data_IF_830527811623
#
_entry.id   IF_830527811623
#
_cell.length_a   1.000
_cell.length_b   1.000
_cell.length_c   1.000
_cell.angle_alpha   90.00
_cell.angle_beta   90.00
_cell.angle_gamma   90.00
#
_symmetry.space_group_name_H-M   'P 1'
#
loop_
_entity.id
_entity.type
_entity.pdbx_description
1 polymer ?
#
# COMPACT_ATOMS: atom_id res chain seq x y z
N UNK A 1 -13.08 34.14 2.59
CA UNK A 1 -11.27 34.17 2.90
C UNK A 1 -10.65 33.05 2.94
N UNK A 2 -10.54 32.23 1.76
CA UNK A 2 -10.06 30.92 1.45
C UNK A 2 -8.56 30.49 2.28
N UNK A 3 -8.47 29.88 2.93
CA UNK A 3 -7.18 29.88 3.30
C UNK A 3 -6.08 29.14 2.41
N UNK A 4 -4.90 28.84 2.17
CA UNK A 4 -3.86 28.27 1.17
C UNK A 4 -4.29 27.09 1.83
N UNK A 5 -4.45 26.05 1.16
CA UNK A 5 -4.13 24.67 1.62
C UNK A 5 -2.89 24.50 1.19
N UNK A 6 -1.78 24.46 2.03
CA UNK A 6 -0.45 24.08 1.29
C UNK A 6 -0.09 22.74 0.76
N UNK A 7 -0.13 22.73 -0.41
CA UNK A 7 0.21 21.81 -1.28
C UNK A 7 1.45 21.00 -0.73
N UNK A 8 1.45 19.97 -0.09
CA UNK A 8 2.83 19.07 0.15
C UNK A 8 3.13 18.27 -1.14
N UNK A 9 3.71 19.18 -2.01
CA UNK A 9 4.24 18.56 -3.40
C UNK A 9 4.83 17.19 -2.53
N UNK A 10 4.72 16.52 -2.40
CA UNK A 10 5.56 14.83 -2.62
C UNK A 10 6.83 14.79 -4.17
N UNK A 11 6.14 15.79 -5.19
CA UNK A 11 6.83 15.60 -6.16
C UNK A 11 8.77 16.44 -6.15
N UNK A 12 9.13 16.86 -5.06
CA UNK A 12 10.45 17.41 -4.69
C UNK A 12 11.36 16.24 -3.56
N UNK A 13 10.48 15.38 -2.96
CA UNK A 13 11.40 14.17 -2.79
C UNK A 13 12.05 13.43 -3.36
N UNK A 14 13.78 14.09 -3.37
CA UNK A 14 14.60 13.48 -4.02
C UNK A 14 13.87 12.04 -4.22
N UNK A 15 13.88 10.96 -5.32
CA UNK A 15 13.25 9.76 -5.06
C UNK A 15 14.39 8.96 -4.75
N UNK A 16 15.87 9.23 -5.19
CA UNK A 16 17.14 8.73 -4.28
C UNK A 16 17.41 8.70 -3.10
N UNK A 17 16.86 10.00 -2.39
CA UNK A 17 17.37 10.16 -1.23
C UNK A 17 17.22 8.96 -0.40
N UNK A 18 15.99 7.92 -0.40
CA UNK A 18 15.21 6.72 0.30
C UNK A 18 16.47 5.33 -0.15
N UNK A 19 17.31 4.93 0.51
CA UNK A 19 17.39 3.45 0.27
C UNK A 19 16.72 2.96 0.26
N UNK A 20 17.08 1.79 -0.58
CA UNK A 20 16.03 0.90 -1.14
C UNK A 20 15.61 -0.39 0.38
N UNK A 21 16.28 -0.28 1.25
CA UNK A 21 16.18 -0.84 2.32
C UNK A 21 15.37 -0.12 2.92
N UNK A 22 15.15 1.29 3.36
CA UNK A 22 14.61 2.14 3.99
C UNK A 22 13.41 2.06 3.37
N UNK A 23 12.93 2.32 2.38
CA UNK A 23 12.12 2.21 1.26
C UNK A 23 11.03 0.66 1.21
N UNK A 24 11.55 -0.20 1.67
CA UNK A 24 11.21 -1.74 1.78
C UNK A 24 10.69 -2.03 3.46
N UNK A 25 11.44 -1.53 4.37
CA UNK A 25 10.65 -1.50 5.84
C UNK A 25 9.67 0.13 6.04
N UNK A 26 9.96 1.36 4.92
CA UNK A 26 8.52 1.77 4.90
C UNK A 26 7.46 1.48 4.92
N UNK A 27 6.98 0.89 3.70
CA UNK A 27 5.90 0.28 2.86
C UNK A 27 5.81 -0.81 3.95
N UNK A 28 6.17 -1.95 4.48
CA UNK A 28 6.12 -2.75 4.80
C UNK A 28 5.01 -2.69 6.44
N UNK A 29 5.94 -1.30 6.80
CA UNK A 29 5.48 -1.32 8.47
C UNK A 29 3.63 -0.38 8.33
N UNK A 30 3.76 1.16 7.07
CA UNK A 30 2.57 1.32 6.28
C UNK A 30 1.73 0.48 6.35
N UNK A 31 1.90 -0.80 5.03
CA UNK A 31 0.74 -1.30 5.03
C UNK A 31 0.22 -2.05 6.51
N UNK A 32 1.24 -2.86 6.97
CA UNK A 32 0.66 -3.78 8.43
C UNK A 32 0.09 -2.84 9.72
N UNK A 33 0.31 -1.58 9.44
CA UNK A 33 -0.33 -0.40 10.42
C UNK A 33 -2.04 -0.11 9.82
N UNK A 34 -1.90 0.11 8.53
CA UNK A 34 -2.70 0.50 7.79
C UNK A 34 -4.24 -0.79 8.12
N UNK A 35 -3.69 -2.38 7.68
CA UNK A 35 -4.59 -3.31 8.11
C UNK A 35 -4.85 -3.15 9.34
N UNK A 36 -4.04 -3.32 10.49
CA UNK A 36 -4.42 -3.55 11.72
C UNK A 36 -5.26 -2.48 12.27
N UNK A 37 -5.21 -1.26 11.81
CA UNK A 37 -5.98 -0.56 11.99
C UNK A 37 -7.79 -0.57 11.61
N UNK A 38 -7.64 -1.22 10.21
CA UNK A 38 -8.89 -1.72 9.38
C UNK A 38 -9.57 -2.74 10.08
N UNK A 39 -8.87 -3.73 10.36
CA UNK A 39 -9.18 -4.72 11.61
C UNK A 39 -10.04 -4.59 13.15
N UNK A 40 -9.19 -3.51 13.17
CA UNK A 40 -10.01 -3.12 14.50
C UNK A 40 -11.15 -1.71 14.53
N UNK A 41 -11.45 -1.78 12.95
CA UNK A 41 -13.07 -1.12 12.52
C UNK A 41 -12.09 0.21 12.08
N UNK A 42 -11.48 1.05 12.24
CA UNK A 42 -11.23 2.11 12.00
C UNK A 42 -11.11 2.90 10.67
N UNK A 43 -12.13 3.26 10.32
CA UNK A 43 -12.40 3.65 8.61
C UNK A 43 -11.01 4.68 8.20
N UNK A 44 -10.11 4.75 7.92
CA UNK A 44 -9.07 5.08 7.59
C UNK A 44 -8.84 5.15 5.97
N UNK A 45 -9.19 6.45 5.08
CA UNK A 45 -8.53 6.46 3.82
C UNK A 45 -6.60 6.06 3.57
N UNK A 46 -6.56 5.26 2.81
CA UNK A 46 -4.59 5.18 3.06
C UNK A 46 -3.94 6.30 2.27
N UNK A 47 -5.20 7.07 1.70
CA UNK A 47 -4.59 8.29 0.45
C UNK A 47 -5.44 10.14 1.07
N UNK A 48 -4.34 10.51 1.18
CA UNK A 48 -5.36 12.06 1.01
C UNK A 48 -6.07 12.11 -0.03
N UNK A 49 -7.08 12.81 -0.18
CA UNK A 49 -7.88 13.52 -1.47
C UNK A 49 -7.28 14.17 -2.24
N UNK A 50 -7.11 13.99 -3.74
CA UNK A 50 -5.82 14.40 -4.76
C UNK A 50 -4.41 14.11 -4.39
N UNK A 51 -3.79 13.06 -3.50
CA UNK A 51 -2.62 12.54 -3.80
C UNK A 51 -2.43 11.62 -4.67
N UNK A 52 -3.60 10.92 -5.28
CA UNK A 52 -3.41 10.13 -6.33
C UNK A 52 -4.69 9.84 -6.74
N UNK A 53 -5.06 9.50 -8.00
CA UNK A 53 -5.81 9.41 -9.04
C UNK A 53 -6.33 7.67 -8.86
N UNK A 54 -7.57 7.51 -9.27
CA UNK A 54 -7.76 5.88 -9.38
C UNK A 54 -6.50 5.09 -10.19
N UNK A 55 -6.01 5.61 -11.48
CA UNK A 55 -5.47 4.92 -12.33
C UNK A 55 -3.99 4.58 -11.39
N UNK A 56 -3.72 5.92 -10.59
CA UNK A 56 -1.78 5.69 -10.03
C UNK A 56 -2.32 4.41 -8.82
N UNK A 57 -3.59 4.71 -8.39
CA UNK A 57 -3.70 3.83 -7.36
C UNK A 57 -3.68 2.57 -8.00
N UNK A 58 -4.41 1.94 -8.97
CA UNK A 58 -4.06 0.57 -9.56
C UNK A 58 -2.66 0.07 -9.82
N UNK A 59 -2.32 1.36 -10.51
CA UNK A 59 -1.03 0.64 -10.87
C UNK A 59 -0.26 0.24 -10.64
N UNK A 60 -0.21 1.02 -9.13
CA UNK A 60 0.56 0.88 -7.84
C UNK A 60 0.43 -0.65 -7.19
N UNK A 61 -0.97 -0.56 -7.02
CA UNK A 61 -1.59 -1.85 -6.47
C UNK A 61 -1.37 -3.43 -7.33
N UNK A 62 -1.64 -3.10 -8.34
CA UNK A 62 -0.84 -3.96 -9.42
C UNK A 62 0.60 -4.08 -9.36
N UNK A 63 1.60 -3.58 -9.64
CA UNK A 63 2.72 -3.81 -9.40
C UNK A 63 3.64 -4.23 -8.14
N UNK A 64 3.06 -3.66 -7.14
CA UNK A 64 3.33 -4.54 -5.90
C UNK A 64 3.08 -6.23 -5.73
N UNK A 65 1.87 -6.16 -6.48
CA UNK A 65 1.20 -7.73 -6.51
C UNK A 65 1.81 -8.31 -7.24
N UNK A 66 2.68 -7.97 -8.35
CA UNK A 66 3.65 -8.88 -9.11
C UNK A 66 4.60 -8.97 -8.79
N UNK A 67 5.65 -7.79 -7.74
CA UNK A 67 6.72 -8.15 -6.89
C UNK A 67 6.61 -8.75 -5.84
N UNK A 68 5.59 -9.19 -5.34
CA UNK A 68 4.95 -10.41 -4.55
C UNK A 68 4.85 -11.53 -5.04
N UNK A 69 4.98 -12.02 -6.48
CA UNK A 69 4.98 -12.82 -7.00
C UNK A 69 2.70 -13.63 -6.63
N UNK A 70 2.24 -12.49 -6.34
CA UNK A 70 0.78 -13.05 -6.26
C UNK A 70 -0.17 -12.48 -7.51
N UNK A 71 -0.72 -13.50 -7.62
CA UNK A 71 -1.86 -13.49 -9.04
C UNK A 71 -3.18 -12.26 -8.46
N UNK A 72 -3.78 -11.76 -9.01
CA UNK A 72 -4.91 -10.79 -8.75
C UNK A 72 -6.28 -12.20 -8.83
N UNK A 73 -6.05 -13.15 -9.17
CA UNK A 73 -6.73 -14.16 -8.69
C UNK A 73 -6.36 -15.13 -7.93
N UNK A 74 -5.80 -15.14 -7.07
CA UNK A 74 -5.39 -15.52 -5.63
C UNK A 74 -6.33 -14.24 -4.35
N UNK A 75 -6.26 -13.01 -5.01
CA UNK A 75 -7.03 -12.30 -4.27
C UNK A 75 -8.13 -12.59 -3.96
N UNK A 76 -8.56 -12.67 -5.37
CA UNK A 76 -10.24 -13.08 -5.21
C UNK A 76 -10.70 -14.80 -4.96
N UNK A 77 -10.27 -15.47 -5.23
CA UNK A 77 -10.26 -16.13 -4.04
C UNK A 77 -10.24 -16.46 -2.68
N UNK A 78 -9.07 -15.65 -2.19
CA UNK A 78 -9.19 -15.20 -0.94
C UNK A 78 -9.92 -14.98 0.03
N UNK A 79 -10.37 -13.63 -0.64
CA UNK A 79 -11.68 -12.82 -0.72
C UNK A 79 -12.95 -13.50 -0.64
N UNK A 80 -12.98 -14.67 -1.28
CA UNK A 80 -14.30 -15.25 -2.22
C UNK A 80 -14.41 -16.58 -0.84
N UNK A 81 -13.04 -16.86 -0.23
CA UNK A 81 -13.47 -17.77 0.69
C UNK A 81 -13.15 -17.72 2.02
N UNK A 82 -13.07 -16.09 2.17
CA UNK A 82 -13.31 -15.56 4.06
C UNK A 82 -11.24 -16.30 4.56
N UNK A 83 -10.49 -16.64 3.50
CA UNK A 83 -9.30 -16.81 3.69
C UNK A 83 -7.83 -16.01 4.14
N UNK A 84 -8.08 -15.65 5.21
CA UNK A 84 -6.76 -14.61 5.54
C UNK A 84 -5.34 -15.18 5.34
N UNK A 85 -4.86 -15.17 4.73
CA UNK A 85 -3.24 -15.68 4.12
C UNK A 85 -2.22 -15.22 5.31
N UNK A 86 -2.05 -16.82 6.11
CA UNK A 86 -1.05 -16.49 7.18
C UNK A 86 0.59 -16.31 6.93
N UNK A 87 1.14 -15.23 7.24
CA UNK A 87 1.96 -14.18 7.05
C UNK A 87 2.99 -15.54 7.38
N UNK A 88 3.68 -16.09 6.12
CA UNK A 88 4.29 -17.42 6.56
C UNK A 88 4.44 -18.22 4.85
N UNK A 89 4.69 -17.50 4.26
CA UNK A 89 5.39 -18.18 2.50
C UNK A 89 6.42 -17.73 2.16
N UNK A 90 7.29 -18.45 3.32
CA UNK A 90 8.97 -18.09 3.23
C UNK A 90 9.09 -19.54 2.26
N UNK A 91 10.48 -19.96 1.57
CA UNK A 91 11.42 -21.10 1.47
C UNK A 91 10.42 -22.41 1.68
N UNK A 92 10.46 -23.27 0.14
CA UNK A 92 10.49 -24.37 -0.30
C UNK A 92 11.49 -24.39 -0.80
N UNK A 93 12.58 -25.05 -0.63
CA UNK A 93 14.21 -25.24 -0.74
C UNK A 93 14.12 -25.78 -1.98
#
# INVERSE_FOLDING_TARGET
MSSPHTRHDIAALDVEALSDAALQELIGHALKSYAARREEGVQIHPFASEQLNATEIIMVATDLLEAGELELVDLSIWRGLGIKPSAGGAHAQ
#
